data_IF_885041189419
#
_entry.id   IF_885041189419
#
_cell.length_a   1.000
_cell.length_b   1.000
_cell.length_c   1.000
_cell.angle_alpha   90.00
_cell.angle_beta   90.00
_cell.angle_gamma   90.00
#
_symmetry.space_group_name_H-M   'P 1'
#
loop_
_entity.id
_entity.type
_entity.pdbx_description
1 polymer ?
#
# COMPACT_ATOMS: atom_id res chain seq x y z
N UNK A 1 -4.94 -14.54 5.40
CA UNK A 1 -4.06 -13.74 4.11
C UNK A 1 -3.43 -12.90 4.91
N UNK A 2 -2.13 -13.31 4.21
CA UNK A 2 -1.26 -11.38 4.75
C UNK A 2 -1.12 -10.45 3.40
N UNK A 3 -1.84 -9.22 3.88
CA UNK A 3 -1.67 -8.60 2.76
C UNK A 3 -0.56 -6.94 3.29
N UNK A 4 0.15 -6.57 1.82
CA UNK A 4 0.32 -5.30 2.21
C UNK A 4 -0.61 -4.43 1.20
N UNK A 5 -1.09 -3.17 1.58
CA UNK A 5 -1.18 -2.19 0.90
C UNK A 5 -0.01 -1.00 0.46
N UNK A 6 0.41 -0.85 -0.54
CA UNK A 6 1.26 0.38 -0.81
C UNK A 6 0.18 1.37 -1.43
N UNK A 7 0.72 2.35 0.02
CA UNK A 7 0.51 4.13 0.01
C UNK A 7 -0.80 3.84 0.87
N UNK A 8 -0.43 5.08 1.35
CA UNK A 8 -1.53 5.02 2.74
C UNK A 8 -2.27 6.39 2.55
N UNK A 9 -2.48 6.92 0.96
CA UNK A 9 -3.91 8.17 0.80
C UNK A 9 -5.11 7.58 1.00
N UNK A 10 -6.33 7.94 0.59
CA UNK A 10 -7.32 7.49 1.15
C UNK A 10 -8.24 6.78 0.69
N UNK A 11 -7.38 6.18 -0.66
CA UNK A 11 -8.08 4.96 -1.20
C UNK A 11 -7.05 3.36 -0.73
N UNK A 12 -5.81 4.01 -0.54
CA UNK A 12 -5.05 2.85 0.46
C UNK A 12 -5.83 2.72 2.09
N UNK A 13 -5.39 3.60 2.47
CA UNK A 13 -5.63 3.69 4.36
C UNK A 13 -6.87 3.18 4.44
N UNK A 14 -8.00 3.44 3.70
CA UNK A 14 -9.32 2.83 3.77
C UNK A 14 -9.82 1.24 3.71
N UNK A 15 -8.90 1.06 2.13
CA UNK A 15 -8.68 -0.31 1.51
C UNK A 15 -8.10 -1.08 3.31
N UNK A 16 -7.14 -0.82 3.49
CA UNK A 16 -6.52 -1.78 4.87
C UNK A 16 -7.35 -1.76 5.54
N UNK A 17 -7.67 -0.77 6.24
CA UNK A 17 -8.79 -0.39 7.31
C UNK A 17 -10.12 -1.65 7.34
N UNK A 18 -10.33 -1.29 6.33
CA UNK A 18 -11.79 -2.57 5.54
C UNK A 18 -11.12 -3.95 5.76
N UNK A 19 -10.12 -4.18 4.91
CA UNK A 19 -9.28 -5.51 4.63
C UNK A 19 -8.61 -6.06 5.86
N UNK A 20 -8.20 -5.40 7.28
CA UNK A 20 -7.82 -5.72 8.50
C UNK A 20 -9.33 -5.86 9.16
N UNK A 21 -10.81 -5.33 9.18
CA UNK A 21 -11.70 -5.99 9.75
C UNK A 21 -12.30 -6.79 9.30
N UNK A 22 -11.72 -7.14 7.88
CA UNK A 22 -12.13 -8.89 7.84
C UNK A 22 -11.40 -10.01 8.08
N UNK A 23 -10.61 -9.18 9.00
CA UNK A 23 -9.75 -10.47 10.16
C UNK A 23 -8.72 -10.79 8.74
N UNK A 24 -8.08 -9.76 7.85
CA UNK A 24 -6.66 -10.16 7.11
C UNK A 24 -5.41 -9.74 8.25
N UNK A 25 -4.66 -10.12 7.74
CA UNK A 25 -3.11 -9.69 8.29
C UNK A 25 -3.04 -8.57 7.52
N UNK A 26 -3.23 -7.17 7.85
CA UNK A 26 -2.69 -6.17 6.85
C UNK A 26 -1.38 -5.23 7.53
N UNK A 27 -0.84 -4.84 6.36
CA UNK A 27 0.30 -4.47 6.66
C UNK A 27 0.13 -2.84 5.32
N UNK A 28 -0.40 -1.83 6.34
CA UNK A 28 -0.13 -0.81 5.36
C UNK A 28 1.24 0.05 5.59
N UNK A 29 1.59 0.20 4.49
CA UNK A 29 2.84 0.65 3.67
C UNK A 29 3.28 2.33 3.04
N UNK A 30 3.73 3.41 3.94
CA UNK A 30 3.76 4.18 3.00
C UNK A 30 5.39 4.70 3.43
N UNK A 31 5.86 5.79 1.98
CA UNK A 31 7.14 6.03 2.41
C UNK A 31 7.04 7.13 3.52
N UNK A 32 6.28 7.67 3.78
CA UNK A 32 5.90 9.12 4.46
C UNK A 32 5.30 8.74 5.83
N UNK A 33 7.05 8.66 6.74
CA UNK A 33 7.14 8.36 7.84
C UNK A 33 5.81 9.17 8.86
N UNK A 34 6.05 10.17 8.46
CA UNK A 34 5.07 11.53 9.26
C UNK A 34 3.66 10.40 8.89
N UNK A 35 2.82 9.96 7.80
CA UNK A 35 1.43 9.53 8.11
C UNK A 35 1.54 8.33 8.71
N UNK A 36 2.51 7.62 8.41
CA UNK A 36 2.59 5.75 9.43
C UNK A 36 2.41 6.47 10.93
N UNK A 37 3.17 7.31 11.53
CA UNK A 37 3.46 7.84 13.01
C UNK A 37 2.17 8.53 13.43
N UNK A 38 1.40 8.75 12.45
CA UNK A 38 0.25 9.44 12.98
C UNK A 38 -1.10 8.21 12.52
N UNK A 39 -0.83 7.52 11.69
CA UNK A 39 -1.83 6.53 11.77
C UNK A 39 -1.87 5.36 13.03
N UNK A 40 -0.46 5.07 13.07
CA UNK A 40 0.01 4.25 14.65
C UNK A 40 -0.62 4.97 15.48
N UNK A 41 -1.21 6.15 16.06
CA UNK A 41 -1.53 6.44 17.18
C UNK A 41 -2.78 6.07 17.49
N UNK A 42 -3.55 5.81 16.41
CA UNK A 42 -4.80 5.09 16.17
C UNK A 42 -6.01 6.82 16.72
N UNK A 43 -5.47 8.25 16.86
CA UNK A 43 -6.27 8.84 17.06
C UNK A 43 -6.85 9.55 16.25
N UNK A 44 -8.27 9.90 16.46
CA UNK A 44 -8.67 10.57 15.93
C UNK A 44 -8.21 11.89 14.91
N UNK A 45 -7.72 12.82 15.32
CA UNK A 45 -7.47 13.82 15.03
C UNK A 45 -5.67 13.68 14.32
N UNK A 46 -5.32 12.78 14.74
CA UNK A 46 -3.65 12.62 13.75
C UNK A 46 -3.82 11.86 12.68
N UNK A 47 -5.62 11.27 12.39
CA UNK A 47 -5.31 10.04 11.14
C UNK A 47 -6.29 11.13 10.21
N UNK A 48 -7.14 12.01 10.98
CA UNK A 48 -8.26 12.65 10.08
C UNK A 48 -7.42 14.16 9.03
N UNK A 49 -6.34 14.28 9.65
CA UNK A 49 -5.38 15.48 8.97
C UNK A 49 -4.74 14.90 8.03
N UNK A 50 -4.75 13.35 7.52
CA UNK A 50 -4.43 13.10 6.12
C UNK A 50 -5.54 12.05 5.34
N UNK A 51 -6.25 11.44 6.13
CA UNK A 51 -7.51 10.72 5.72
C UNK A 51 -8.47 11.17 6.55
N UNK A 52 -9.34 12.14 6.25
CA UNK A 52 -10.76 12.64 6.82
C UNK A 52 -12.12 11.98 5.88
N UNK A 53 -12.45 10.22 6.80
CA UNK A 53 -13.44 9.35 6.32
C UNK A 53 -14.30 9.37 7.58
N UNK A 54 -15.90 9.33 7.25
CA UNK A 54 -16.37 8.95 8.24
C UNK A 54 -16.26 7.06 8.86
N UNK A 55 -16.24 7.13 9.94
CA UNK A 55 -16.01 5.79 10.51
C UNK A 55 -14.71 4.76 10.40
N UNK A 56 -13.79 5.85 9.82
CA UNK A 56 -11.97 5.02 9.15
C UNK A 56 -11.34 4.83 10.46
N UNK A 57 -11.71 5.98 11.49
CA UNK A 57 -10.97 5.95 12.88
C UNK A 57 -11.70 5.07 13.63
N UNK A 58 -12.83 4.64 13.82
CA UNK A 58 -13.11 3.46 14.79
C UNK A 58 -12.85 2.61 13.97
N UNK A 59 -12.42 1.50 12.77
CA UNK A 59 -11.57 0.74 12.54
C UNK A 59 -10.79 0.23 13.05
N UNK A 60 -9.93 1.84 12.28
CA UNK A 60 -8.32 1.24 12.79
C UNK A 60 -8.16 1.06 14.04
N UNK A 61 -9.01 1.69 15.24
CA UNK A 61 -8.66 1.17 16.47
C UNK A 61 -9.00 0.69 16.90
N UNK A 62 -9.93 -0.42 16.45
CA UNK A 62 -10.49 -1.67 16.66
C UNK A 62 -9.61 -2.88 15.83
N UNK A 63 -8.67 -2.53 15.00
CA UNK A 63 -8.05 -3.82 14.36
C UNK A 63 -6.60 -3.73 14.31
N UNK A 64 -5.95 -2.05 14.99
CA UNK A 64 -4.81 -1.66 15.27
C UNK A 64 -3.87 -2.95 16.16
N UNK A 65 -2.61 -3.29 15.56
CA UNK A 65 -2.06 -4.28 16.22
C UNK A 65 -2.77 -5.63 16.66
N UNK A 66 -3.75 -5.76 15.83
CA UNK A 66 -4.21 -7.28 15.80
C UNK A 66 -3.72 -7.83 14.23
N UNK A 67 -4.86 -7.06 13.44
CA UNK A 67 -4.68 -7.19 11.98
C UNK A 67 -4.70 -6.18 11.03
N UNK A 68 -4.24 -4.88 11.88
CA UNK A 68 -3.94 -3.89 11.28
C UNK A 68 -2.28 -3.07 11.71
N UNK A 69 -1.67 -2.91 10.58
CA UNK A 69 -0.10 -2.50 10.97
C UNK A 69 0.69 -1.64 10.08
N UNK A 70 0.89 -0.53 10.95
CA UNK A 70 1.22 0.73 9.93
C UNK A 70 2.79 0.59 9.63
N UNK A 71 3.98 0.92 9.23
CA UNK A 71 5.39 0.68 8.77
C UNK A 71 5.94 1.59 7.71
N UNK A 72 6.69 2.07 7.42
CA UNK A 72 7.53 3.03 6.68
C UNK A 72 8.76 1.35 6.15
N UNK A 73 9.01 0.82 6.80
CA UNK A 73 9.86 -0.30 6.41
C UNK A 73 9.04 -1.95 5.31
N UNK A 74 9.58 -1.91 3.95
CA UNK A 74 9.00 -2.84 3.42
C UNK A 74 9.72 -3.95 3.69
N UNK A 75 11.32 -3.89 4.06
CA UNK A 75 11.88 -5.16 4.08
C UNK A 75 11.51 -5.68 5.12
N UNK A 76 11.41 -5.41 6.22
CA UNK A 76 10.73 -6.24 7.28
C UNK A 76 9.17 -7.11 7.59
N UNK A 77 8.44 -6.51 5.99
CA UNK A 77 6.94 -7.14 6.19
C UNK A 77 6.97 -8.01 4.79
N UNK A 78 7.64 -8.23 3.80
CA UNK A 78 7.57 -8.92 2.65
C UNK A 78 7.36 -10.77 2.86
N UNK A 79 8.11 -10.94 3.95
CA UNK A 79 8.08 -12.23 3.84
C UNK A 79 6.71 -12.87 4.07
N UNK A 80 6.11 -14.10 3.86
CA UNK A 80 5.04 -14.18 4.09
C UNK A 80 4.18 -13.44 3.47
N UNK A 81 3.96 -12.76 2.85
CA UNK A 81 2.71 -11.78 2.33
C UNK A 81 2.48 -12.58 0.90
N UNK A 82 0.91 -12.50 0.96
CA UNK A 82 0.42 -13.27 -0.45
C UNK A 82 -0.07 -12.24 -1.70
N UNK A 83 -0.66 -11.10 -1.59
CA UNK A 83 -0.85 -10.01 -2.21
C UNK A 83 -0.30 -8.75 -1.78
N UNK A 84 0.04 -7.88 -2.77
CA UNK A 84 0.19 -6.45 -2.52
C UNK A 84 -0.82 -5.43 -3.79
N UNK A 85 -1.31 -4.49 -2.76
CA UNK A 85 -2.08 -3.31 -3.52
C UNK A 85 -1.89 -2.33 -3.71
N UNK A 86 -1.09 -2.41 -4.96
CA UNK A 86 -1.10 -0.77 -5.77
C UNK A 86 -1.89 0.32 -5.38
N UNK A 87 -1.50 1.20 -4.13
CA UNK A 87 -2.38 2.42 -4.02
C UNK A 87 -2.11 3.23 -3.99
N UNK A 88 -1.19 4.11 -5.25
CA UNK A 88 -0.70 5.02 -5.30
C UNK A 88 -1.20 5.92 -5.97
N UNK A 89 -0.17 7.23 -5.53
CA UNK A 89 -0.63 8.83 -6.26
C UNK A 89 -0.12 8.48 -7.56
N UNK A 90 -1.58 8.77 -8.99
CA UNK A 90 -1.25 8.74 -10.17
C UNK A 90 -1.84 10.30 -10.91
N UNK A 91 -1.52 11.96 -10.65
CA UNK A 91 -2.15 12.61 -10.64
C UNK A 91 -1.64 12.98 -12.01
N UNK A 92 -2.59 13.68 -13.10
CA UNK A 92 -2.41 14.83 -14.10
C UNK A 92 -1.09 15.45 -14.51
N UNK A 93 -0.67 14.92 -15.79
CA UNK A 93 0.44 15.71 -16.00
C UNK A 93 -0.30 17.04 -16.93
N UNK A 94 0.34 17.94 -16.76
CA UNK A 94 0.14 19.27 -17.79
C UNK A 94 -1.03 19.15 -19.36
N UNK A 95 -0.64 18.03 -19.79
CA UNK A 95 -1.58 17.81 -21.28
C UNK A 95 -2.71 16.94 -20.92
N UNK A 96 -2.83 16.66 -19.60
CA UNK A 96 -3.75 16.07 -18.75
C UNK A 96 -4.24 14.64 -19.13
N UNK A 97 -2.58 13.94 -19.35
CA UNK A 97 -2.18 12.31 -19.46
C UNK A 97 -2.11 11.97 -18.10
N UNK A 98 -2.03 11.05 -17.84
CA UNK A 98 -1.50 9.84 -15.97
C UNK A 98 -0.18 10.56 -15.85
N UNK A 99 0.45 11.08 -14.93
CA UNK A 99 1.98 11.08 -14.23
C UNK A 99 2.25 9.60 -13.46
N UNK A 100 3.37 8.87 -14.13
CA UNK A 100 3.25 7.33 -13.71
C UNK A 100 4.71 7.29 -12.51
N UNK A 101 5.10 8.84 -12.67
CA UNK A 101 6.07 8.66 -12.02
C UNK A 101 6.25 8.15 -10.45
N UNK A 102 5.26 8.17 -9.59
CA UNK A 102 5.23 7.55 -8.18
C UNK A 102 4.56 6.25 -8.25
N UNK A 103 4.26 5.84 -9.39
CA UNK A 103 3.58 4.69 -9.31
C UNK A 103 4.80 3.64 -9.81
N UNK A 104 5.88 4.16 -10.45
CA UNK A 104 6.69 3.20 -11.35
C UNK A 104 7.81 3.53 -10.15
N UNK A 105 7.92 4.56 -9.35
CA UNK A 105 9.02 4.52 -8.59
C UNK A 105 8.67 3.35 -7.15
N UNK A 106 7.54 3.58 -6.76
CA UNK A 106 7.29 2.55 -5.77
C UNK A 106 7.15 0.83 -6.63
N UNK A 107 6.75 0.95 -7.65
CA UNK A 107 6.51 -0.49 -8.15
C UNK A 107 8.23 -1.06 -8.39
N UNK A 108 9.01 -0.49 -8.84
CA UNK A 108 11.05 -0.16 -8.48
C UNK A 108 10.98 -0.61 -7.63
N UNK A 109 10.55 0.19 -6.88
CA UNK A 109 11.46 -0.07 -5.42
C UNK A 109 10.87 -1.33 -4.29
N UNK A 110 9.74 -1.43 -4.75
CA UNK A 110 8.81 -2.48 -4.24
C UNK A 110 9.29 -4.17 -4.99
N UNK A 111 10.04 -4.17 -7.05
CA UNK A 111 10.39 -4.98 -7.48
C UNK A 111 11.99 -5.90 -6.87
N UNK A 112 12.45 -4.55 -6.54
CA UNK A 112 14.13 -4.65 -5.80
C UNK A 112 13.50 -5.29 -3.88
N UNK A 113 13.12 -4.92 -3.73
CA UNK A 113 12.88 -5.34 -2.36
C UNK A 113 12.34 -7.11 -2.37
N UNK A 114 11.30 -6.92 -3.07
CA UNK A 114 10.81 -8.61 -3.21
C UNK A 114 11.87 -9.32 -3.80
N UNK A 115 12.50 -9.16 -4.66
CA UNK A 115 13.80 -9.93 -5.00
C UNK A 115 14.50 -10.31 -4.31
N UNK A 116 14.74 -9.56 -3.15
CA UNK A 116 15.50 -10.11 -1.96
C UNK A 116 15.02 -10.95 -0.99
N UNK A 117 13.45 -11.64 -1.37
CA UNK A 117 12.74 -12.14 -0.25
C UNK A 117 13.74 -13.87 -0.01
N UNK A 118 13.29 -13.95 0.65
CA UNK A 118 13.54 -15.79 1.26
C UNK A 118 12.37 -16.43 0.74
N UNK A 119 11.07 -15.97 0.82
CA UNK A 119 10.24 -17.08 0.46
C UNK A 119 9.74 -16.98 -0.91
N UNK A 120 9.61 -18.26 -1.88
CA UNK A 120 9.51 -18.54 -2.89
C UNK A 120 7.81 -18.20 -3.32
N UNK A 121 7.24 -18.28 -2.19
CA UNK A 121 5.78 -17.91 -2.20
C UNK A 121 5.54 -16.90 -3.84
N UNK A 122 4.44 -17.18 -4.61
CA UNK A 122 3.95 -15.99 -5.22
C UNK A 122 3.17 -15.28 -4.64
N UNK A 123 3.63 -14.02 -5.05
CA UNK A 123 2.48 -12.47 -4.25
C UNK A 123 1.64 -12.37 -5.91
N UNK A 124 0.70 -11.88 -5.54
CA UNK A 124 -0.41 -11.38 -6.37
C UNK A 124 0.07 -10.17 -6.19
N UNK A 125 0.06 -8.97 -7.70
CA UNK A 125 -0.21 -7.69 -7.34
C UNK A 125 -1.28 -7.23 -8.01
N UNK A 126 -2.15 -6.54 -7.08
CA UNK A 126 -2.99 -5.81 -7.55
C UNK A 126 -3.06 -4.79 -7.89
N UNK A 127 -3.33 -3.86 -8.93
CA UNK A 127 -3.43 -2.32 -9.21
C UNK A 127 -4.92 -2.04 -8.74
N UNK A 128 -4.78 -1.17 -7.69
CA UNK A 128 -5.45 0.02 -7.26
C UNK A 128 -6.01 0.95 -7.67
N UNK A 129 -5.07 1.48 -8.01
CA UNK A 129 -4.42 3.24 -8.81
C UNK A 129 -5.64 2.95 -9.63
N UNK A 130 -6.20 4.26 -10.24
CA UNK A 130 -6.44 4.87 -11.53
C UNK A 130 -5.27 4.57 -12.28
N UNK A 131 -5.11 3.82 -13.08
CA UNK A 131 -3.98 3.91 -14.24
C UNK A 131 -4.57 3.73 -15.46
N UNK A 132 -3.83 4.30 -16.57
CA UNK A 132 -4.29 3.71 -18.29
C UNK A 132 -4.63 2.10 -18.06
N UNK A 133 -4.91 1.80 -19.19
CA UNK A 133 -5.04 0.66 -20.22
C UNK A 133 -3.74 0.16 -20.07
N UNK A 134 -3.47 -1.11 -19.47
CA UNK A 134 -1.94 -1.51 -20.35
C UNK A 134 -0.87 -1.35 -18.85
N UNK A 135 -1.60 -1.00 -18.01
CA UNK A 135 -0.27 -0.56 -16.41
C UNK A 135 -0.17 -1.97 -15.93
N UNK A 136 -1.07 -2.90 -15.93
CA UNK A 136 -1.19 -4.11 -15.41
C UNK A 136 0.14 -5.19 -16.31
N UNK A 137 0.71 -4.76 -17.60
CA UNK A 137 1.76 -5.60 -18.04
C UNK A 137 2.53 -4.79 -17.93
N UNK A 138 2.79 -3.32 -17.50
CA UNK A 138 3.61 -2.46 -17.59
C UNK A 138 4.17 -2.82 -16.22
N UNK A 139 3.34 -2.72 -15.06
CA UNK A 139 4.13 -3.40 -14.08
C UNK A 139 4.89 -4.77 -13.97
N UNK A 140 4.36 -5.63 -14.56
CA UNK A 140 4.78 -6.87 -14.96
C UNK A 140 6.11 -6.96 -15.44
N UNK A 141 6.24 -5.98 -16.88
CA UNK A 141 7.85 -6.16 -17.15
C UNK A 141 8.43 -5.42 -16.13
N UNK A 142 8.31 -4.49 -15.00
CA UNK A 142 9.04 -4.00 -13.91
C UNK A 142 9.33 -4.88 -13.49
N UNK A 143 8.69 -5.77 -12.72
CA UNK A 143 8.47 -6.56 -11.97
C UNK A 143 9.50 -7.74 -12.58
N UNK A 144 9.73 -8.09 -13.77
CA UNK A 144 10.57 -9.06 -14.27
C UNK A 144 12.20 -8.77 -14.77
N UNK A 145 11.99 -7.50 -14.41
CA UNK A 145 13.83 -6.86 -14.13
C UNK A 145 14.59 -7.22 -13.17
N UNK A 146 13.96 -7.62 -12.08
CA UNK A 146 14.87 -8.04 -10.78
C UNK A 146 14.11 -8.86 -10.53
N UNK A 147 13.67 -9.98 -11.20
CA UNK A 147 13.28 -11.52 -11.05
C UNK A 147 14.81 -12.23 -10.88
#
# INVERSE_FOLDING_TARGET
MKIIVAGTGYVGLVHAAVCSEYGHEVYAYDIDADKIKAFSTGQTEEIEKYVNEPGLTNIIKETLGKYLFFTSDLDSILEGTDAIFMCLPTPPNLDGSTNLTFYNAAAENIAMTVAKRKDNRRIVFVNKSTVPIGTARHLQEIMDTHD
#
